data_IF_382458463693
#
_entry.id   IF_382458463693
#
_cell.length_a   1.000
_cell.length_b   1.000
_cell.length_c   1.000
_cell.angle_alpha   90.00
_cell.angle_beta   90.00
_cell.angle_gamma   90.00
#
_symmetry.space_group_name_H-M   'P 1'
#
loop_
_entity.id
_entity.type
_entity.pdbx_description
1 polymer ?
#
# COMPACT_ATOMS: atom_id res chain seq x y z
N UNK A 1 -3.27 12.16 4.33
CA UNK A 1 -3.51 13.02 5.51
C UNK A 1 -2.86 12.87 6.51
N UNK A 2 -3.08 13.49 7.21
CA UNK A 2 -2.43 13.47 8.73
C UNK A 2 -2.19 12.30 9.81
N UNK A 3 -3.58 11.76 10.05
CA UNK A 3 -3.80 10.60 10.69
C UNK A 3 -3.50 9.30 10.05
N UNK A 4 -2.25 9.20 9.81
CA UNK A 4 -1.64 7.78 9.15
C UNK A 4 -2.17 6.02 9.92
N UNK A 5 -2.58 6.31 11.23
CA UNK A 5 -2.86 5.20 11.92
C UNK A 5 -3.95 5.30 11.17
N UNK A 6 -5.28 5.86 10.99
CA UNK A 6 -6.47 5.84 10.53
C UNK A 6 -7.00 5.50 8.78
N UNK A 7 -5.69 5.01 7.97
CA UNK A 7 -5.69 4.66 7.01
C UNK A 7 -6.88 3.63 6.63
N UNK A 8 -7.45 3.54 5.79
CA UNK A 8 -8.63 2.35 5.27
C UNK A 8 -8.49 1.54 4.30
N UNK A 9 -7.18 1.32 3.43
CA UNK A 9 -6.98 0.76 2.42
C UNK A 9 -6.13 -0.62 3.57
N UNK A 10 -6.88 -1.65 2.92
CA UNK A 10 -5.99 -3.00 3.84
C UNK A 10 -5.01 -3.84 2.72
N UNK A 11 -4.38 -4.71 3.24
CA UNK A 11 -4.01 -5.72 2.85
C UNK A 11 -3.51 -6.72 3.60
N UNK A 12 -4.25 -8.18 3.11
CA UNK A 12 -4.41 -9.29 3.66
C UNK A 12 -3.13 -10.20 2.96
N UNK A 13 -2.59 -11.09 4.25
CA UNK A 13 -1.84 -11.73 3.31
C UNK A 13 -2.29 -13.41 3.36
N UNK A 14 -2.08 -13.61 2.14
CA UNK A 14 -2.83 -15.26 1.99
C UNK A 14 -1.38 -16.32 2.14
N UNK A 15 -1.62 -17.01 2.63
CA UNK A 15 -0.51 -18.08 3.31
C UNK A 15 -0.47 -19.61 2.24
N UNK A 16 -1.64 -19.29 1.04
CA UNK A 16 -1.73 -20.34 0.33
C UNK A 16 -0.73 -20.18 -0.98
N UNK A 17 -1.15 -18.84 -1.02
CA UNK A 17 -0.30 -18.43 -2.56
C UNK A 17 0.97 -17.75 -2.28
N UNK A 18 1.40 -17.26 -0.71
CA UNK A 18 2.35 -17.00 0.02
C UNK A 18 2.58 -15.13 -1.09
N UNK A 19 1.54 -15.00 -0.86
CA UNK A 19 0.87 -13.28 -1.08
C UNK A 19 0.50 -12.26 -0.29
N UNK A 20 0.35 -11.11 -0.67
CA UNK A 20 -0.31 -9.65 0.03
C UNK A 20 -1.41 -9.69 -0.95
N UNK A 21 -2.26 -9.15 -0.73
CA UNK A 21 -3.64 -8.99 -1.02
C UNK A 21 -4.10 -7.71 -0.76
N UNK A 22 -4.04 -6.76 -1.45
CA UNK A 22 -4.06 -5.33 -1.40
C UNK A 22 -5.56 -4.54 -1.88
N UNK A 23 -6.56 -3.60 -1.11
CA UNK A 23 -7.79 -3.43 -1.29
C UNK A 23 -7.69 -2.62 -0.78
N UNK A 24 -9.05 -1.19 -1.47
CA UNK A 24 -9.63 -0.24 -1.05
C UNK A 24 -11.30 -0.87 -1.07
N UNK A 25 -11.22 -0.82 0.11
CA UNK A 25 -12.76 -1.55 0.55
C UNK A 25 -13.78 -0.25 0.59
N UNK A 26 -13.52 1.00 0.48
CA UNK A 26 -14.47 2.14 0.47
C UNK A 26 -13.53 3.00 -0.32
N UNK A 27 -14.93 4.36 -1.21
CA UNK A 27 -14.07 5.19 -1.85
C UNK A 27 -12.96 5.98 -1.29
N UNK A 28 -13.43 6.25 0.33
CA UNK A 28 -12.43 7.09 1.36
C UNK A 28 -10.69 6.66 1.43
N UNK A 29 -10.76 5.24 1.27
CA UNK A 29 -9.29 4.38 1.11
C UNK A 29 -8.33 4.72 -0.12
N UNK A 30 -8.77 5.34 -0.65
CA UNK A 30 -8.37 5.45 -1.94
C UNK A 30 -6.44 6.38 -1.81
N UNK A 31 -5.60 5.87 -2.77
CA UNK A 31 -4.53 6.62 -2.22
C UNK A 31 -4.97 8.06 -2.94
N UNK A 32 -4.65 9.06 -2.67
CA UNK A 32 -5.19 10.75 -2.95
C UNK A 32 -3.90 11.48 -2.81
N UNK A 33 -3.58 12.00 -4.00
CA UNK A 33 -2.62 13.45 -3.80
C UNK A 33 -1.29 12.41 -4.17
N UNK A 34 -1.23 11.37 -4.86
CA UNK A 34 0.10 10.66 -5.55
C UNK A 34 0.65 11.21 -6.29
N UNK A 35 1.94 11.97 -6.22
CA UNK A 35 2.77 12.82 -7.11
C UNK A 35 2.87 11.90 -8.51
N UNK A 36 2.93 12.17 -9.59
CA UNK A 36 3.45 11.03 -11.15
C UNK A 36 2.33 9.93 -11.04
N UNK A 37 1.86 9.70 -9.99
CA UNK A 37 0.31 8.66 -10.48
C UNK A 37 -0.67 8.35 -11.55
N UNK A 38 -0.73 9.70 -11.80
CA UNK A 38 -2.07 10.33 -12.78
C UNK A 38 -1.53 9.55 -14.20
N UNK A 39 -0.14 9.62 -14.64
CA UNK A 39 0.62 9.03 -15.53
C UNK A 39 1.94 8.28 -16.06
N UNK A 40 2.65 8.47 -14.62
CA UNK A 40 4.06 8.54 -15.18
C UNK A 40 4.64 7.07 -14.19
N UNK A 41 4.04 7.08 -13.06
CA UNK A 41 4.70 6.39 -12.30
C UNK A 41 4.39 4.73 -12.60
N UNK A 42 5.47 3.44 -12.64
CA UNK A 42 5.57 2.73 -12.47
C UNK A 42 5.20 1.54 -11.53
N UNK A 43 5.63 1.89 -10.17
CA UNK A 43 5.51 1.43 -9.22
C UNK A 43 5.50 2.43 -7.79
N UNK A 44 4.43 1.72 -7.00
CA UNK A 44 4.50 2.30 -5.42
C UNK A 44 4.57 1.98 -4.46
N UNK A 45 4.69 2.62 -3.92
CA UNK A 45 5.19 1.81 -2.02
C UNK A 45 3.12 2.57 -1.72
N UNK A 46 2.90 1.68 -1.27
CA UNK A 46 1.54 1.52 -0.65
C UNK A 46 1.51 1.26 0.84
N UNK A 47 1.20 2.08 1.72
CA UNK A 47 1.05 2.16 2.75
C UNK A 47 -0.33 1.79 3.44
N UNK A 48 -0.80 0.44 4.13
CA UNK A 48 -1.75 -0.12 4.23
C UNK A 48 -2.02 -0.48 5.71
N UNK A 49 -3.09 -1.23 6.30
CA UNK A 49 -3.08 -1.76 7.63
C UNK A 49 -3.33 -3.28 6.78
N UNK A 50 -2.07 -4.03 7.59
CA UNK A 50 -1.32 -5.00 7.25
C UNK A 50 -2.64 -6.28 8.28
N UNK A 51 -3.65 -6.91 7.93
CA UNK A 51 -4.06 -8.26 8.55
C UNK A 51 -3.50 -9.68 8.51
N UNK A 52 -2.95 -10.19 9.03
CA UNK A 52 -2.64 -11.87 9.20
C UNK A 52 -3.64 -12.58 9.64
N UNK A 53 -3.92 -13.52 9.42
CA UNK A 53 -4.99 -14.59 10.44
C UNK A 53 -6.73 -13.94 10.66
N UNK A 54 -6.89 -12.60 10.65
CA UNK A 54 -7.85 -11.88 11.08
C UNK A 54 -7.25 -10.95 12.44
N UNK A 55 -5.96 -10.74 12.16
CA UNK A 55 -5.57 -9.76 13.53
C UNK A 55 -4.95 -8.53 12.33
N UNK A 56 -4.88 -7.34 12.94
CA UNK A 56 -4.86 -6.46 12.00
C UNK A 56 -3.23 -6.28 13.08
N UNK A 57 -2.38 -5.80 12.25
CA UNK A 57 -0.53 -5.66 12.60
C UNK A 57 -0.30 -4.38 12.94
N UNK A 58 -1.11 -3.16 12.35
CA UNK A 58 -1.31 -2.03 12.10
C UNK A 58 -0.63 -1.29 10.26
N UNK A 59 -0.21 -0.26 10.58
CA UNK A 59 0.20 -0.06 8.81
C UNK A 59 1.65 -0.33 8.72
N UNK A 60 1.67 -0.91 7.57
CA UNK A 60 3.17 -1.43 6.44
C UNK A 60 3.16 -0.95 5.59
N UNK A 61 4.10 -0.93 4.56
CA UNK A 61 4.60 -0.27 3.43
C UNK A 61 4.98 -1.80 2.75
N UNK A 62 4.04 -1.63 0.62
CA UNK A 62 4.04 -2.65 0.43
C UNK A 62 4.90 -2.09 -1.37
N UNK A 63 5.49 -2.41 -1.48
CA UNK A 63 6.07 -2.36 -3.05
C UNK A 63 4.45 -2.59 -4.33
N UNK A 64 4.04 -2.04 -5.02
CA UNK A 64 3.17 -2.51 -6.07
C UNK A 64 3.39 -2.03 -7.01
N UNK A 65 3.56 -2.77 -8.09
CA UNK A 65 3.67 -2.38 -9.39
C UNK A 65 2.15 -1.92 -10.08
N UNK A 66 1.96 -0.81 -10.26
CA UNK A 66 0.92 0.17 -10.42
C UNK A 66 0.74 0.20 -12.33
N UNK A 67 1.61 -0.01 -13.30
CA UNK A 67 1.78 0.01 -14.40
C UNK A 67 2.82 -0.90 -15.31
N UNK A 68 2.47 -1.73 -16.34
CA UNK A 68 3.45 -2.48 -17.27
C UNK A 68 4.46 -1.69 -17.52
N UNK A 69 5.25 -2.45 -18.30
CA UNK A 69 6.34 -1.77 -18.90
C UNK A 69 6.51 -1.00 -20.09
N UNK A 70 5.02 -0.79 -20.56
CA UNK A 70 4.65 -0.23 -21.35
C UNK A 70 3.46 1.10 -21.47
N UNK A 71 3.42 1.02 -20.23
CA UNK A 71 2.95 2.52 -19.28
C UNK A 71 1.59 2.22 -19.05
N UNK A 72 0.77 0.99 -19.45
CA UNK A 72 -0.79 0.43 -18.76
C UNK A 72 -1.04 0.41 -17.95
N UNK A 73 -1.78 0.55 -17.06
CA UNK A 73 -2.72 0.27 -15.82
C UNK A 73 -2.63 -0.90 -15.85
N UNK A 74 -1.63 -1.79 -14.77
CA UNK A 74 -2.06 -3.16 -14.54
C UNK A 74 -3.53 -3.55 -14.60
N UNK A 75 -3.74 -4.39 -14.27
CA UNK A 75 -5.46 -5.27 -13.69
C UNK A 75 -5.33 -4.80 -12.28
N UNK A 76 -6.78 -4.80 -12.32
CA UNK A 76 -7.52 -4.87 -10.53
C UNK A 76 -6.96 -3.17 -10.15
N UNK A 77 -6.38 -2.13 -10.84
CA UNK A 77 -5.94 -1.23 -10.90
C UNK A 77 -6.68 -0.46 -11.21
N UNK A 78 -7.04 1.13 -10.32
CA UNK A 78 -7.97 2.18 -11.41
C UNK A 78 -6.81 3.26 -10.76
N UNK A 79 -6.35 4.34 -11.72
CA UNK A 79 -5.95 5.57 -11.58
C UNK A 79 -6.45 6.54 -11.99
N UNK A 80 -6.95 8.02 -11.50
CA UNK A 80 -7.10 8.81 -11.97
C UNK A 80 -6.81 10.25 -11.63
N UNK A 81 -6.16 11.07 -12.32
CA UNK A 81 -6.04 12.79 -12.18
C UNK A 81 -6.54 13.13 -10.60
N UNK A 82 -6.16 14.30 -10.09
CA UNK A 82 -6.87 14.84 -9.30
C UNK A 82 -7.28 16.04 -9.98
N UNK A 83 -6.83 16.33 -10.95
CA UNK A 83 -7.65 17.57 -11.99
C UNK A 83 -6.57 18.47 -11.62
N UNK A 84 -6.82 19.89 -11.51
CA UNK A 84 -6.76 21.27 -12.00
C UNK A 84 -5.91 21.56 -10.33
N UNK A 85 -5.20 22.29 -10.15
CA UNK A 85 -4.35 22.48 -8.68
C UNK A 85 -4.42 23.82 -8.44
N UNK A 86 -4.27 24.34 -7.59
CA UNK A 86 -4.16 26.06 -7.08
C UNK A 86 -2.67 26.47 -7.65
N UNK A 87 -1.33 24.88 -7.45
CA UNK A 87 -0.11 25.50 -8.49
C UNK A 87 0.28 24.13 -8.56
N UNK A 88 1.63 23.93 -9.19
CA UNK A 88 2.00 22.49 -9.38
C UNK A 88 1.47 21.96 -10.18
N UNK A 89 0.87 22.67 -11.21
CA UNK A 89 -0.02 21.53 -12.21
C UNK A 89 0.89 20.81 -13.17
N UNK A 90 2.00 21.20 -13.41
CA UNK A 90 3.42 20.86 -13.98
C UNK A 90 3.49 18.49 -13.45
N UNK A 91 2.32 18.39 -11.99
CA UNK A 91 2.82 17.14 -11.65
C UNK A 91 1.38 16.71 -11.81
N UNK A 92 1.60 15.35 -12.16
CA UNK A 92 0.36 14.62 -12.47
C UNK A 92 -0.08 13.89 -11.23
N UNK A 93 -0.58 14.34 -10.22
CA UNK A 93 -0.91 14.38 -8.85
C UNK A 93 -1.79 13.35 -9.54
N UNK A 94 -2.24 11.60 -8.67
CA UNK A 94 -3.19 10.65 -8.81
C UNK A 94 -3.66 10.35 -7.65
N UNK A 95 -4.90 9.63 -8.10
CA UNK A 95 -5.69 8.58 -7.08
C UNK A 95 -5.42 7.30 -7.54
N UNK A 96 -5.52 6.38 -6.77
CA UNK A 96 -5.23 4.91 -7.12
C UNK A 96 -6.37 4.07 -5.79
N UNK A 97 -7.08 3.29 -6.67
CA UNK A 97 -7.81 2.20 -5.91
C UNK A 97 -6.92 1.20 -6.62
N UNK A 98 -7.44 -0.41 -5.22
CA UNK A 98 -6.57 -1.53 -5.86
C UNK A 98 -7.89 -2.52 -5.68
N UNK A 99 -7.99 -3.66 -6.39
CA UNK A 99 -8.86 -3.86 -6.18
C UNK A 99 -8.58 -5.30 -6.12
N UNK A 100 -8.54 -6.41 -4.72
CA UNK A 100 -7.79 -7.04 -4.60
C UNK A 100 -6.33 -7.85 -5.82
N UNK A 101 -5.80 -6.61 -4.70
CA UNK A 101 -4.19 -6.62 -5.87
C UNK A 101 -3.03 -7.87 -5.18
N UNK A 102 -2.71 -8.97 -5.89
CA UNK A 102 -1.42 -9.24 -5.39
C UNK A 102 -0.13 -9.49 -5.64
N UNK A 103 0.70 -9.08 -4.41
CA UNK A 103 1.54 -9.02 -4.73
C UNK A 103 2.37 -10.35 -4.06
N UNK A 104 4.09 -10.35 -4.70
CA UNK A 104 4.83 -11.27 -3.51
C UNK A 104 5.45 -11.04 -2.28
N UNK A 105 5.15 -11.76 -1.18
CA UNK A 105 5.77 -11.51 0.00
C UNK A 105 6.84 -10.87 0.10
N UNK A 106 7.70 -10.89 -0.62
CA UNK A 106 8.96 -10.41 -0.84
C UNK A 106 9.18 -8.85 -1.19
N UNK A 107 7.76 -7.98 -1.57
CA UNK A 107 7.05 -6.70 -1.83
C UNK A 107 7.21 -5.56 -0.29
N UNK A 108 6.80 -6.39 0.83
CA UNK A 108 6.79 -5.77 2.10
C UNK A 108 8.29 -5.51 2.50
N UNK A 109 8.41 -3.81 2.71
CA UNK A 109 9.69 -3.34 3.12
C UNK A 109 9.54 -3.49 4.94
N UNK A 110 10.48 -4.25 5.34
CA UNK A 110 10.51 -5.65 6.10
C UNK A 110 11.79 -5.34 6.96
N UNK A 111 11.93 -3.77 7.24
CA UNK A 111 13.20 -3.45 8.08
C UNK A 111 12.81 -3.73 9.37
N UNK A 112 11.67 -3.46 9.75
CA UNK A 112 11.29 -3.13 11.35
C UNK A 112 10.13 -4.37 12.01
N UNK A 113 9.13 -5.23 10.77
CA UNK A 113 8.74 -6.66 11.05
C UNK A 113 8.83 -6.80 9.36
N UNK A 114 8.54 -7.93 9.37
CA UNK A 114 8.27 -9.55 8.14
C UNK A 114 7.37 -10.23 8.39
N UNK A 115 6.94 -10.97 7.60
CA UNK A 115 6.10 -12.18 7.41
C UNK A 115 6.52 -13.03 7.09
N UNK A 116 6.79 -14.04 8.13
CA UNK A 116 7.16 -15.21 7.52
C UNK A 116 5.87 -16.37 6.03
N UNK A 117 6.48 -17.23 5.83
CA UNK A 117 5.98 -17.75 4.53
C UNK A 117 4.72 -18.54 5.17
N UNK A 118 4.30 -19.17 6.48
CA UNK A 118 3.44 -19.97 6.80
C UNK A 118 2.42 -18.83 8.02
N UNK A 119 2.73 -17.60 7.40
CA UNK A 119 2.13 -16.21 7.86
C UNK A 119 1.85 -15.81 9.42
N UNK A 120 3.08 -16.05 10.17
CA UNK A 120 3.81 -15.32 11.28
C UNK A 120 4.09 -14.30 11.23
N UNK A 121 4.23 -13.72 12.05
CA UNK A 121 4.20 -12.17 12.11
C UNK A 121 5.49 -11.86 12.77
N UNK A 122 6.52 -11.17 12.24
CA UNK A 122 8.02 -11.06 12.70
C UNK A 122 8.28 -10.11 13.11
N UNK A 123 8.72 -9.82 14.37
CA UNK A 123 9.14 -8.20 14.78
C UNK A 123 9.77 -8.23 16.51
N UNK A 124 11.19 -7.53 16.09
CA UNK A 124 12.00 -7.32 17.59
C UNK A 124 11.28 -6.11 18.46
N UNK A 125 10.59 -5.56 17.83
CA UNK A 125 10.02 -4.39 18.79
C UNK A 125 8.03 -5.10 19.12
N UNK A 126 8.08 -5.14 20.25
CA UNK A 126 6.87 -5.89 20.62
C UNK A 126 5.91 -4.53 20.73
N UNK A 127 5.87 -3.61 21.29
CA UNK A 127 4.95 -2.65 21.27
C UNK A 127 4.33 -2.19 20.32
N UNK A 128 3.16 -1.82 19.96
CA UNK A 128 2.64 -1.54 18.47
C UNK A 128 3.05 -0.15 18.28
N UNK A 129 2.95 0.68 19.29
CA UNK A 129 3.15 2.37 19.37
C UNK A 129 4.71 2.47 18.67
N UNK A 130 5.50 1.90 19.55
CA UNK A 130 6.91 1.76 19.46
C UNK A 130 7.30 1.10 17.58
N UNK A 131 6.80 0.16 17.39
CA UNK A 131 6.69 -0.30 16.55
C UNK A 131 6.38 0.99 14.73
N UNK A 132 5.03 1.26 15.40
CA UNK A 132 4.33 2.40 14.43
C UNK A 132 5.42 3.31 13.92
N UNK A 133 6.40 3.89 15.53
CA UNK A 133 6.94 4.82 15.46
C UNK A 133 8.61 4.73 14.59
N UNK A 134 8.62 3.13 14.74
CA UNK A 134 9.97 2.97 13.97
C UNK A 134 9.43 2.61 12.17
N UNK A 135 8.62 2.80 11.72
CA UNK A 135 8.09 2.81 10.53
C UNK A 135 8.20 4.45 9.74
N UNK A 136 8.13 5.16 11.07
CA UNK A 136 7.97 6.60 10.76
C UNK A 136 9.23 7.29 10.75
N UNK A 137 10.10 6.80 11.18
CA UNK A 137 11.15 7.48 11.20
C UNK A 137 12.84 7.40 9.80
#
# INVERSE_FOLDING_TARGET
GSNVRGIEAITTYDPNTGEFIINTPCESAQKYWIGGAAQHTTHAIVFSQLNINGKNQGVHAFIVQIRDADGRVCPNIRIADCGHKIGLNGVDNGRIWFDNVHIPRENLLNSVADVSPDGQYLSAIKDPDQRFAAFLA
#
